data_IF_882311789038
#
_entry.id   IF_882311789038
#
_cell.length_a   1.000
_cell.length_b   1.000
_cell.length_c   1.000
_cell.angle_alpha   90.00
_cell.angle_beta   90.00
_cell.angle_gamma   90.00
#
_symmetry.space_group_name_H-M   'P 1'
#
loop_
_entity.id
_entity.type
_entity.pdbx_description
1 polymer ?
#
# COMPACT_ATOMS: atom_id res chain seq x y z
N UNK A 1 -11.12 -13.58 5.53
CA UNK A 1 -11.16 -12.38 6.16
C UNK A 1 -10.28 -12.74 7.32
N UNK A 2 -10.79 -13.18 8.11
CA UNK A 2 -9.54 -13.34 9.24
C UNK A 2 -8.24 -13.49 9.26
N UNK A 3 -8.21 -14.41 8.25
CA UNK A 3 -6.63 -14.74 8.11
C UNK A 3 -5.18 -13.95 7.51
N UNK A 4 -5.70 -12.65 6.67
CA UNK A 4 -4.91 -11.46 6.39
C UNK A 4 -4.69 -10.86 7.57
N UNK A 5 -5.68 -10.53 8.40
CA UNK A 5 -5.78 -9.87 9.30
C UNK A 5 -4.44 -10.70 10.52
N UNK A 6 -4.61 -11.86 10.66
CA UNK A 6 -3.89 -12.61 11.74
C UNK A 6 -2.35 -12.29 11.21
N UNK A 7 -2.27 -12.54 9.78
CA UNK A 7 -0.86 -12.14 9.36
C UNK A 7 -0.12 -11.28 9.85
N UNK A 8 -0.93 -10.24 9.53
CA UNK A 8 -0.49 -9.01 10.09
C UNK A 8 -0.15 -8.38 11.24
N UNK A 9 -1.44 -8.79 12.03
CA UNK A 9 -1.47 -8.51 13.71
C UNK A 9 -0.42 -9.52 14.78
N UNK A 10 -0.47 -10.84 13.91
CA UNK A 10 0.71 -11.59 15.52
C UNK A 10 2.35 -11.14 15.00
N UNK A 11 3.04 -11.19 13.87
CA UNK A 11 3.79 -11.11 14.04
C UNK A 11 4.42 -9.29 14.41
N UNK A 12 3.15 -8.72 13.90
CA UNK A 12 3.42 -7.31 14.71
C UNK A 12 3.54 -7.65 16.38
N UNK A 13 2.44 -8.25 17.13
CA UNK A 13 2.52 -8.53 18.28
C UNK A 13 3.93 -8.96 18.81
N UNK A 14 3.97 -10.16 18.38
CA UNK A 14 5.13 -11.48 18.57
C UNK A 14 6.48 -10.25 18.29
N UNK A 15 6.83 -9.59 17.75
CA UNK A 15 8.20 -8.86 17.29
C UNK A 15 7.80 -7.69 18.60
N UNK A 16 6.74 -7.12 18.43
CA UNK A 16 6.43 -5.90 20.02
C UNK A 16 7.12 -6.47 21.12
N UNK A 17 7.10 -8.02 21.59
CA UNK A 17 7.50 -8.36 22.87
C UNK A 17 8.85 -8.30 23.06
N UNK A 18 9.45 -8.24 21.78
CA UNK A 18 11.03 -8.18 21.69
C UNK A 18 11.45 -6.73 22.54
N UNK A 19 11.54 -6.44 23.51
CA UNK A 19 12.40 -5.66 24.29
C UNK A 19 14.27 -5.59 23.87
N UNK A 20 14.87 -4.92 23.61
CA UNK A 20 16.33 -4.84 23.62
C UNK A 20 17.00 -3.64 24.04
N UNK A 21 18.24 -3.33 24.44
CA UNK A 21 18.96 -1.97 24.47
C UNK A 21 19.78 -2.44 23.25
N UNK A 22 20.56 -3.06 22.66
CA UNK A 22 21.69 -3.40 22.06
C UNK A 22 21.31 -2.46 20.84
N UNK A 23 21.99 -1.09 20.61
CA UNK A 23 21.96 -0.94 19.36
C UNK A 23 22.62 -1.35 18.26
N UNK A 24 23.64 -2.02 18.32
CA UNK A 24 23.65 -2.96 16.95
C UNK A 24 22.23 -4.05 16.49
N UNK A 25 22.05 -4.77 17.31
CA UNK A 25 20.89 -5.24 16.41
C UNK A 25 19.91 -4.31 16.00
N UNK A 26 19.27 -3.42 16.99
CA UNK A 26 18.60 -2.42 16.25
C UNK A 26 18.91 -1.76 15.05
N UNK A 27 20.14 -1.57 15.01
CA UNK A 27 20.72 -1.00 13.74
C UNK A 27 20.50 -2.44 12.53
N UNK A 28 20.78 -3.68 12.99
CA UNK A 28 20.87 -5.04 11.78
C UNK A 28 19.43 -4.72 12.05
N UNK A 29 18.31 -4.99 12.65
CA UNK A 29 16.97 -5.07 12.37
C UNK A 29 16.36 -3.93 11.25
N UNK A 30 16.86 -2.53 11.02
CA UNK A 30 17.02 -1.63 10.29
C UNK A 30 17.22 -1.89 9.37
N UNK A 31 18.62 -2.32 8.67
CA UNK A 31 19.15 -2.87 7.50
C UNK A 31 18.04 -4.23 6.96
N UNK A 32 17.88 -5.40 7.81
CA UNK A 32 17.03 -6.42 7.29
C UNK A 32 15.93 -5.68 6.89
N UNK A 33 14.93 -5.28 7.58
CA UNK A 33 13.87 -4.32 6.88
C UNK A 33 13.81 -3.90 5.50
N UNK A 34 14.98 -2.84 5.21
CA UNK A 34 15.39 -2.56 4.22
C UNK A 34 15.45 -3.84 2.59
N UNK A 35 15.94 -4.76 2.90
CA UNK A 35 16.60 -6.04 2.31
C UNK A 35 14.75 -6.56 2.28
N UNK A 36 14.51 -6.80 2.84
CA UNK A 36 12.89 -7.39 2.75
C UNK A 36 12.21 -6.32 2.00
N UNK A 37 11.97 -5.42 2.04
CA UNK A 37 11.59 -4.35 1.29
C UNK A 37 11.94 -4.43 -0.45
N UNK A 38 13.54 -4.64 -0.47
CA UNK A 38 13.55 -4.81 -1.53
C UNK A 38 13.08 -6.29 -2.22
N UNK A 39 13.69 -6.86 -1.45
CA UNK A 39 12.73 -8.62 -1.90
C UNK A 39 11.30 -8.66 -2.18
N UNK A 40 10.39 -8.10 -1.50
CA UNK A 40 8.81 -8.16 -1.34
C UNK A 40 8.47 -7.64 -2.66
N UNK A 41 9.52 -6.27 -2.94
CA UNK A 41 9.17 -5.43 -4.31
C UNK A 41 9.43 -6.25 -5.73
N UNK A 42 10.58 -6.63 -5.24
CA UNK A 42 11.13 -7.79 -6.63
C UNK A 42 10.49 -9.22 -7.04
N UNK A 43 9.99 -9.73 -5.75
CA UNK A 43 8.47 -10.70 -5.75
C UNK A 43 7.27 -9.98 -6.48
N UNK A 44 7.04 -9.31 -6.49
CA UNK A 44 6.09 -8.63 -6.76
C UNK A 44 6.01 -8.01 -8.33
N UNK A 45 7.08 -7.62 -8.73
CA UNK A 45 7.54 -7.46 -10.10
C UNK A 45 7.50 -8.79 -10.65
N UNK A 46 8.29 -9.82 -10.53
CA UNK A 46 7.98 -11.48 -10.87
C UNK A 46 7.06 -11.75 -11.18
N UNK A 47 5.74 -11.69 -10.28
CA UNK A 47 4.98 -12.22 -10.30
C UNK A 47 3.70 -11.62 -11.69
N UNK A 48 3.88 -9.95 -11.29
CA UNK A 48 3.53 -9.01 -12.76
C UNK A 48 4.14 -9.74 -13.87
N UNK A 49 5.25 -10.29 -14.23
CA UNK A 49 6.28 -10.53 -15.36
C UNK A 49 5.27 -11.94 -16.06
N UNK A 50 4.58 -12.53 -15.30
CA UNK A 50 4.12 -13.64 -15.42
C UNK A 50 2.70 -13.88 -15.39
N UNK A 51 1.79 -12.58 -15.84
CA UNK A 51 0.87 -12.86 -16.72
C UNK A 51 0.33 -13.05 -17.83
N UNK A 52 -0.86 -13.75 -18.31
CA UNK A 52 -0.88 -13.97 -19.58
C UNK A 52 -1.50 -12.72 -20.33
N UNK A 53 -1.95 -13.00 -21.45
CA UNK A 53 -2.73 -11.95 -22.38
C UNK A 53 -2.75 -10.42 -21.97
N UNK A 54 -1.52 -9.96 -21.40
CA UNK A 54 -1.12 -8.58 -21.13
C UNK A 54 -1.53 -7.64 -22.38
N UNK A 55 -0.95 -8.49 -23.97
CA UNK A 55 -0.51 -7.60 -24.90
C UNK A 55 -1.67 -7.23 -25.72
N UNK A 56 -3.04 -8.07 -26.16
CA UNK A 56 -4.06 -8.15 -26.58
C UNK A 56 -4.62 -7.33 -26.28
N UNK A 57 -5.21 -6.80 -24.62
CA UNK A 57 -6.37 -5.77 -24.58
C UNK A 57 -6.03 -4.85 -23.70
N UNK A 58 -4.26 -4.90 -23.85
CA UNK A 58 -3.37 -3.59 -23.28
C UNK A 58 -4.39 -2.15 -23.34
N UNK A 59 -4.73 -1.57 -24.55
CA UNK A 59 -4.71 0.26 -24.58
C UNK A 59 -6.51 0.24 -23.65
N UNK A 60 -7.60 -0.85 -23.89
CA UNK A 60 -8.77 -0.28 -22.97
C UNK A 60 -8.69 -0.70 -21.57
N UNK A 61 -7.27 -1.69 -21.34
CA UNK A 61 -7.36 -1.69 -19.39
C UNK A 61 -5.86 -0.21 -19.44
N UNK A 62 -5.58 -0.25 -20.07
CA UNK A 62 -4.22 0.99 -19.51
C UNK A 62 -5.36 2.42 -19.32
N UNK A 63 -5.91 2.35 -20.49
CA UNK A 63 -7.25 3.73 -20.16
C UNK A 63 -7.61 3.63 -18.99
N UNK A 64 -8.72 2.66 -19.03
CA UNK A 64 -9.65 2.12 -18.02
C UNK A 64 -9.00 2.38 -16.59
N UNK A 65 -7.91 1.12 -16.37
CA UNK A 65 -7.14 1.75 -15.36
C UNK A 65 -6.68 2.94 -15.02
N UNK A 66 -6.03 3.83 -15.60
CA UNK A 66 -5.08 4.90 -16.02
C UNK A 66 -6.60 5.72 -15.01
N UNK A 67 -7.49 5.98 -15.69
CA UNK A 67 -8.79 6.66 -15.44
C UNK A 67 -9.24 6.28 -13.91
N UNK A 68 -9.63 5.04 -13.73
CA UNK A 68 -9.47 5.14 -12.19
C UNK A 68 -8.25 5.38 -11.54
N UNK A 69 -7.05 4.90 -11.83
CA UNK A 69 -6.09 5.49 -10.93
C UNK A 69 -6.23 6.67 -10.65
N UNK A 70 -5.91 7.89 -12.09
CA UNK A 70 -6.02 9.44 -11.63
C UNK A 70 -7.08 10.02 -10.86
N UNK A 71 -8.01 9.45 -11.25
CA UNK A 71 -9.15 9.80 -10.58
C UNK A 71 -9.57 9.83 -9.07
N UNK A 72 -9.22 8.82 -8.52
CA UNK A 72 -9.08 7.80 -7.28
C UNK A 72 -8.31 8.50 -6.47
N UNK A 73 -6.94 8.57 -7.03
CA UNK A 73 -5.81 9.52 -6.18
C UNK A 73 -5.50 10.86 -6.06
N UNK A 74 -6.29 11.15 -7.21
CA UNK A 74 -6.49 12.65 -7.06
C UNK A 74 -7.91 13.58 -6.05
N UNK A 75 -8.70 12.13 -6.04
CA UNK A 75 -9.94 12.90 -5.00
C UNK A 75 -8.98 12.36 -3.42
N UNK A 76 -8.46 11.06 -3.31
CA UNK A 76 -7.66 10.93 -1.98
C UNK A 76 -6.44 12.48 -1.74
N UNK A 77 -5.80 12.73 -2.49
CA UNK A 77 -5.17 13.73 -2.34
C UNK A 77 -5.38 14.89 -1.67
N UNK A 78 -6.74 15.49 -2.35
CA UNK A 78 -7.27 16.48 -2.03
C UNK A 78 -8.30 16.39 -0.72
N UNK A 79 -9.09 15.47 -0.54
CA UNK A 79 -9.85 15.10 0.76
C UNK A 79 -8.89 15.00 1.60
N UNK A 80 -7.68 14.29 1.79
CA UNK A 80 -6.26 13.92 2.72
C UNK A 80 -5.97 15.50 2.70
N UNK A 81 -5.23 16.04 1.64
CA UNK A 81 -4.49 17.35 1.69
C UNK A 81 -5.42 18.76 2.69
N UNK A 82 -7.06 18.62 2.30
CA UNK A 82 -7.78 19.11 2.97
C UNK A 82 -8.30 19.26 4.25
N UNK A 83 -8.17 18.04 4.36
CA UNK A 83 -8.09 17.66 6.29
C UNK A 83 -6.73 17.84 7.03
N UNK A 84 -5.76 17.67 6.44
CA UNK A 84 -4.56 18.07 6.81
C UNK A 84 -4.33 19.73 6.95
N UNK A 85 -4.84 20.66 6.22
CA UNK A 85 -4.77 21.97 6.78
C UNK A 85 -5.96 22.56 7.52
N UNK A 86 -6.87 21.61 7.52
CA UNK A 86 -8.11 21.85 8.88
C UNK A 86 -7.24 21.39 10.14
N UNK A 87 -6.54 20.32 10.07
CA UNK A 87 -6.31 19.94 11.57
C UNK A 87 -4.54 19.45 11.54
N UNK A 88 -3.75 20.36 11.44
CA UNK A 88 -2.90 20.39 10.83
C UNK A 88 -1.96 19.77 12.56
N UNK A 89 -1.39 18.96 12.11
CA UNK A 89 -0.02 18.32 13.49
C UNK A 89 1.26 18.16 12.69
N UNK A 90 1.95 19.66 12.65
CA UNK A 90 3.61 19.43 12.17
C UNK A 90 3.97 18.38 12.75
N UNK A 91 5.14 17.31 12.18
CA UNK A 91 6.29 16.81 12.74
C UNK A 91 7.22 17.47 13.38
N UNK A 92 7.11 16.82 15.04
CA UNK A 92 7.65 17.00 16.07
C UNK A 92 9.27 17.27 15.26
N UNK A 93 10.03 18.58 15.85
CA UNK A 93 11.32 18.86 15.23
C UNK A 93 11.84 17.39 15.18
N UNK A 94 12.38 16.58 14.36
CA UNK A 94 13.18 15.60 14.52
C UNK A 94 14.39 16.07 14.68
N UNK A 95 15.34 16.26 15.67
CA UNK A 95 16.91 16.93 15.91
C UNK A 95 18.13 16.30 15.03
N UNK A 96 17.52 15.61 14.02
CA UNK A 96 18.49 15.32 12.94
C UNK A 96 18.34 15.66 11.67
N UNK A 97 19.29 16.03 10.85
CA UNK A 97 19.09 15.92 9.42
C UNK A 97 18.43 15.15 8.81
N UNK A 98 17.03 15.74 8.31
CA UNK A 98 16.65 15.23 7.65
C UNK A 98 16.77 14.62 6.41
N UNK A 99 17.48 13.70 5.58
CA UNK A 99 17.24 13.02 4.08
C UNK A 99 16.87 13.92 3.42
N UNK A 100 17.96 14.50 2.34
CA UNK A 100 17.30 15.23 0.93
C UNK A 100 16.26 14.51 0.11
N UNK A 101 15.46 15.35 -0.07
CA UNK A 101 14.28 14.93 -0.88
C UNK A 101 15.26 14.29 -2.16
N UNK A 102 16.19 14.78 -2.75
CA UNK A 102 16.52 13.87 -4.05
C UNK A 102 17.09 12.63 -3.53
N UNK A 103 17.59 12.09 -2.07
CA UNK A 103 18.17 10.83 -1.71
C UNK A 103 16.55 9.72 -1.27
N UNK A 104 15.87 10.89 -1.03
CA UNK A 104 14.42 9.93 -0.98
C UNK A 104 14.10 9.68 -2.50
N UNK A 105 13.77 10.46 -3.24
CA UNK A 105 13.79 10.42 -4.92
C UNK A 105 14.50 8.85 -5.43
N UNK A 106 15.85 9.23 -5.31
CA UNK A 106 16.62 8.13 -5.76
C UNK A 106 16.41 6.72 -5.21
N UNK A 107 16.25 6.70 -3.84
CA UNK A 107 15.96 5.29 -3.05
C UNK A 107 14.12 4.83 -3.03
N UNK A 108 12.87 5.82 -3.68
CA UNK A 108 12.13 5.43 -3.95
C UNK A 108 12.34 5.09 -5.85
N UNK A 109 12.87 5.09 -6.60
CA UNK A 109 13.87 4.83 -7.96
C UNK A 109 14.49 3.50 -7.94
N UNK A 110 14.84 3.40 -6.73
CA UNK A 110 15.79 1.56 -6.49
C UNK A 110 14.57 0.96 -6.37
N UNK A 111 13.78 1.47 -5.45
CA UNK A 111 12.08 0.94 -5.23
C UNK A 111 11.28 0.00 -6.42
N UNK A 112 11.39 0.98 -7.41
CA UNK A 112 11.09 1.26 -8.57
C UNK A 112 11.37 -0.15 -9.60
N UNK A 113 12.80 0.23 -9.55
CA UNK A 113 13.58 -0.25 -10.43
C UNK A 113 13.63 -1.83 -9.75
N UNK A 114 13.26 -2.85 -8.96
CA UNK A 114 13.58 -3.55 -7.66
C UNK A 114 12.34 -4.11 -8.56
N UNK A 115 11.05 -3.59 -8.91
CA UNK A 115 9.78 -3.99 -9.47
C UNK A 115 9.75 -4.27 -10.77
N UNK A 116 10.78 -3.53 -11.56
CA UNK A 116 10.64 -3.69 -12.96
C UNK A 116 11.63 -4.62 -13.23
N UNK A 117 12.89 -4.83 -12.64
CA UNK A 117 13.74 -5.79 -12.38
C UNK A 117 13.07 -6.99 -12.36
N UNK A 118 12.46 -7.20 -11.32
CA UNK A 118 11.60 -8.61 -11.03
C UNK A 118 10.41 -8.79 -12.42
N UNK A 119 9.93 -7.80 -12.67
CA UNK A 119 8.65 -8.20 -14.02
C UNK A 119 9.51 -8.80 -14.90
N UNK A 120 10.74 -8.08 -15.24
CA UNK A 120 11.60 -8.31 -16.71
C UNK A 120 12.03 -10.13 -15.98
N UNK A 121 12.29 -10.24 -14.92
CA UNK A 121 12.89 -11.65 -14.75
C UNK A 121 11.33 -12.71 -15.04
N UNK A 122 10.61 -12.06 -14.53
CA UNK A 122 9.28 -13.19 -14.47
C UNK A 122 8.60 -13.46 -15.52
N UNK A 123 8.56 -12.45 -17.08
CA UNK A 123 8.75 -12.61 -18.01
C UNK A 123 9.66 -13.49 -18.78
N UNK A 124 10.61 -13.15 -19.23
CA UNK A 124 11.86 -13.78 -19.48
C UNK A 124 11.52 -15.89 -18.73
N UNK A 125 11.53 -15.76 -18.06
CA UNK A 125 11.82 -17.27 -17.39
C UNK A 125 10.33 -17.17 -17.04
N UNK A 126 9.04 -17.23 -18.18
CA UNK A 126 7.67 -17.05 -17.69
C UNK A 126 7.34 -18.72 -18.27
N UNK A 127 6.96 -19.79 -17.39
CA UNK A 127 6.77 -21.29 -17.71
C UNK A 127 7.96 -21.97 -17.47
N UNK A 128 9.09 -21.22 -16.65
CA UNK A 128 10.33 -22.46 -16.81
C UNK A 128 10.61 -22.31 -14.99
N UNK A 129 9.80 -21.37 -14.16
CA UNK A 129 10.25 -20.87 -13.12
C UNK A 129 9.16 -20.36 -12.46
N UNK A 130 8.78 -21.14 -11.42
CA UNK A 130 7.82 -20.16 -10.97
C UNK A 130 8.55 -20.06 -9.31
N UNK A 131 7.62 -19.09 -8.65
CA UNK A 131 8.07 -18.68 -7.08
C UNK A 131 7.44 -20.03 -6.24
N UNK A 132 7.99 -20.09 -5.11
CA UNK A 132 7.03 -20.89 -3.81
C UNK A 132 6.24 -20.70 -3.70
N UNK A 133 4.45 -21.43 -3.42
CA UNK A 133 3.99 -20.67 -3.00
C UNK A 133 3.93 -20.45 -1.54
N UNK A 134 3.19 -19.13 -1.23
CA UNK A 134 3.04 -17.79 -0.11
C UNK A 134 4.74 -17.15 -0.34
N UNK A 135 5.39 -17.16 -1.08
CA UNK A 135 6.95 -16.42 -1.18
C UNK A 135 6.82 -15.24 -0.20
N UNK A 136 5.96 -14.38 -0.95
CA UNK A 136 5.71 -13.09 -0.75
C UNK A 136 5.15 -12.94 0.86
N UNK A 137 4.00 -13.82 1.02
CA UNK A 137 4.00 -13.79 2.36
C UNK A 137 4.44 -14.07 3.87
N UNK A 138 5.64 -14.81 3.39
CA UNK A 138 7.01 -15.13 4.19
C UNK A 138 7.89 -13.85 4.68
N UNK A 139 8.35 -13.52 3.71
CA UNK A 139 8.58 -12.23 3.81
C UNK A 139 8.02 -11.06 4.20
N UNK A 140 6.83 -10.58 4.05
CA UNK A 140 6.10 -9.57 4.12
C UNK A 140 6.02 -10.01 6.24
N UNK A 141 5.86 -11.20 6.43
CA UNK A 141 5.67 -11.75 7.77
C UNK A 141 6.65 -11.21 8.83
N UNK A 142 8.07 -11.63 7.84
CA UNK A 142 9.04 -10.79 8.62
C UNK A 142 9.60 -9.53 8.63
N UNK A 143 8.98 -8.68 7.35
CA UNK A 143 8.74 -7.49 7.53
C UNK A 143 8.25 -6.70 8.96
N UNK A 144 7.14 -7.03 8.88
CA UNK A 144 6.24 -6.89 9.97
C UNK A 144 6.74 -7.46 11.46
N UNK A 145 7.35 -8.24 11.54
CA UNK A 145 8.26 -8.64 12.93
C UNK A 145 8.47 -7.98 12.89
N UNK A 146 10.00 -7.57 12.17
CA UNK A 146 11.24 -6.42 12.23
C UNK A 146 10.43 -5.33 12.54
N UNK A 147 9.33 -4.67 11.87
CA UNK A 147 8.61 -3.07 12.36
C UNK A 147 7.96 -3.48 14.11
N UNK A 148 7.78 -5.04 14.38
CA UNK A 148 6.71 -4.63 15.77
C UNK A 148 8.12 -3.98 16.60
N UNK A 149 9.28 -5.03 16.64
CA UNK A 149 10.61 -5.16 17.36
C UNK A 149 10.84 -3.12 17.50
N UNK A 150 10.85 -2.89 16.21
CA UNK A 150 11.26 -1.35 16.27
C UNK A 150 10.35 -0.58 17.27
N UNK A 151 8.78 -0.54 16.90
CA UNK A 151 7.93 0.16 17.48
C UNK A 151 8.35 -0.42 19.15
N UNK A 152 8.38 -1.52 19.75
CA UNK A 152 8.45 -1.81 21.22
C UNK A 152 9.98 -0.99 21.73
N UNK A 153 10.67 -0.74 20.92
CA UNK A 153 12.23 0.07 21.42
C UNK A 153 12.23 1.04 20.92
N UNK A 154 10.91 1.82 20.28
CA UNK A 154 11.18 2.98 20.18
C UNK A 154 10.31 3.75 21.37
N UNK A 155 9.39 3.08 21.87
CA UNK A 155 8.74 3.57 23.49
C UNK A 155 7.25 3.75 22.83
N UNK A 156 7.14 3.63 21.37
CA UNK A 156 5.71 3.62 21.06
C UNK A 156 4.53 2.16 21.81
N UNK A 157 3.46 2.80 22.32
CA UNK A 157 2.65 1.73 22.95
C UNK A 157 1.65 0.94 22.14
N UNK A 158 1.32 0.20 22.02
CA UNK A 158 0.34 -0.28 20.78
C UNK A 158 -0.98 -0.22 21.05
N UNK A 159 -1.24 0.22 21.76
CA UNK A 159 -3.03 1.46 22.25
C UNK A 159 -2.81 2.07 21.07
N UNK A 160 -2.01 2.90 20.95
CA UNK A 160 -1.83 4.31 20.21
C UNK A 160 -1.57 4.19 18.74
N UNK A 161 -0.63 2.77 18.51
CA UNK A 161 -0.86 1.96 17.18
C UNK A 161 -2.08 1.61 16.30
N UNK A 162 -2.88 0.48 17.50
CA UNK A 162 -4.15 0.32 16.84
C UNK A 162 -5.78 1.06 16.87
N UNK A 163 -5.41 2.12 18.00
CA UNK A 163 -6.42 3.20 18.06
C UNK A 163 -5.82 4.56 17.88
N UNK A 164 -5.30 5.03 17.16
CA UNK A 164 -4.83 5.99 16.37
C UNK A 164 -5.46 7.05 15.82
N UNK A 165 -6.79 7.81 16.67
CA UNK A 165 -7.63 8.88 15.97
C UNK A 165 -7.59 9.08 14.50
N UNK A 166 -5.99 9.63 14.65
CA UNK A 166 -5.93 10.39 13.32
C UNK A 166 -5.60 9.56 12.02
N UNK A 167 -4.88 8.56 12.53
CA UNK A 167 -5.26 7.22 11.71
C UNK A 167 -6.69 6.88 10.94
N UNK A 168 -7.11 6.51 11.83
CA UNK A 168 -8.92 6.30 11.92
C UNK A 168 -9.44 7.45 11.18
N UNK A 169 -9.69 8.32 11.47
CA UNK A 169 -9.86 9.83 10.39
C UNK A 169 -10.20 9.52 9.33
N UNK A 170 -8.05 9.29 8.92
CA UNK A 170 -7.59 9.25 7.65
C UNK A 170 -8.17 8.19 6.83
N UNK A 171 -8.49 7.13 7.59
CA UNK A 171 -8.99 5.94 6.63
C UNK A 171 -10.65 6.09 6.32
N UNK A 172 -11.37 6.82 6.87
CA UNK A 172 -12.60 7.23 6.88
C UNK A 172 -12.63 8.10 5.73
N UNK A 173 -12.01 9.61 5.64
CA UNK A 173 -11.94 10.37 4.27
C UNK A 173 -11.49 9.30 3.06
N UNK A 174 -10.07 8.73 3.55
CA UNK A 174 -9.79 7.83 2.44
C UNK A 174 -10.46 6.97 1.55
N UNK A 175 -11.34 6.25 2.42
CA UNK A 175 -12.43 5.51 1.55
C UNK A 175 -13.21 6.37 0.96
N UNK A 176 -14.20 7.13 1.53
CA UNK A 176 -15.11 8.51 0.89
C UNK A 176 -14.66 9.04 -0.44
N UNK A 177 -13.47 9.78 -0.36
CA UNK A 177 -12.85 9.96 -1.40
C UNK A 177 -12.49 9.14 -2.43
N UNK A 178 -12.18 7.84 -2.13
CA UNK A 178 -11.73 6.44 -3.17
C UNK A 178 -12.63 6.36 -3.52
N UNK A 179 -14.08 5.95 -2.80
CA UNK A 179 -15.63 6.00 -3.47
C UNK A 179 -16.13 6.91 -4.61
N UNK A 180 -15.88 7.85 -4.15
CA UNK A 180 -16.26 8.97 -5.11
C UNK A 180 -15.34 9.14 -6.41
N UNK A 181 -13.93 8.74 -6.03
CA UNK A 181 -13.41 8.94 -7.72
C UNK A 181 -13.73 7.66 -8.49
N UNK A 182 -14.01 6.64 -7.85
CA UNK A 182 -14.20 5.17 -8.65
C UNK A 182 -15.45 5.59 -9.19
N UNK A 183 -16.58 6.31 -8.42
CA UNK A 183 -17.94 6.41 -9.17
C UNK A 183 -17.72 7.42 -10.44
N UNK A 184 -16.91 8.67 -10.17
CA UNK A 184 -16.90 9.35 -11.33
C UNK A 184 -15.76 8.80 -12.36
N UNK A 185 -15.31 7.81 -11.90
CA UNK A 185 -14.33 7.18 -13.45
C UNK A 185 -15.27 6.24 -14.25
N UNK A 186 -16.16 5.89 -13.28
CA UNK A 186 -17.45 4.72 -13.84
C UNK A 186 -18.08 6.05 -14.74
N UNK A 187 -18.82 6.87 -14.54
CA UNK A 187 -19.39 7.68 -14.96
C UNK A 187 -18.79 8.14 -16.28
N UNK A 188 -17.39 8.64 -16.20
CA UNK A 188 -16.52 9.13 -17.57
C UNK A 188 -16.46 7.90 -18.22
N UNK A 189 -16.48 6.75 -17.99
CA UNK A 189 -15.86 4.96 -18.86
C UNK A 189 -17.22 4.79 -19.19
N UNK A 190 -18.37 5.07 -18.91
CA UNK A 190 -19.57 4.57 -19.28
C UNK A 190 -19.75 2.78 -18.83
N UNK A 191 -19.17 2.92 -17.33
CA UNK A 191 -19.46 1.71 -16.70
C UNK A 191 -20.97 1.79 -15.70
N UNK A 192 -21.34 0.33 -15.31
CA UNK A 192 -22.10 0.40 -14.22
C UNK A 192 -21.51 1.24 -12.92
N UNK A 193 -21.92 1.94 -11.91
CA UNK A 193 -21.81 2.64 -11.12
C UNK A 193 -21.02 1.31 -9.55
N UNK A 194 -21.41 0.46 -9.86
CA UNK A 194 -21.26 -0.74 -9.36
C UNK A 194 -20.22 -1.53 -9.35
N UNK A 195 -19.75 -1.25 -10.59
CA UNK A 195 -18.06 -1.50 -10.89
C UNK A 195 -16.94 -0.62 -10.93
N UNK A 196 -17.15 0.93 -10.97
CA UNK A 196 -16.28 2.01 -10.31
C UNK A 196 -16.44 1.39 -9.38
N UNK A 197 -17.68 1.58 -7.86
CA UNK A 197 -17.46 1.09 -6.43
C UNK A 197 -16.22 0.01 -5.97
N UNK A 198 -16.57 -0.87 -6.65
CA UNK A 198 -16.04 -2.54 -6.66
C UNK A 198 -14.55 -2.06 -6.73
N UNK A 199 -13.67 -1.72 -8.31
CA UNK A 199 -12.76 -1.38 -9.00
C UNK A 199 -11.96 -0.18 -7.32
N UNK A 200 -12.70 0.81 -6.90
CA UNK A 200 -12.27 1.77 -5.84
C UNK A 200 -11.85 0.87 -4.65
N UNK A 201 -13.14 0.11 -4.18
CA UNK A 201 -12.14 -0.58 -3.11
C UNK A 201 -11.33 -1.23 -2.84
N UNK A 202 -10.69 -1.91 -4.04
CA UNK A 202 -9.21 -2.49 -3.77
C UNK A 202 -8.55 -1.76 -2.78
N UNK A 203 -8.42 -0.22 -3.12
CA UNK A 203 -7.47 0.56 -1.64
C UNK A 203 -6.43 -0.16 -2.08
N UNK A 204 -5.12 -0.27 -2.99
CA UNK A 204 -4.43 -0.82 -3.26
C UNK A 204 -3.84 -2.08 -2.80
N UNK A 205 -5.06 -3.25 -2.67
CA UNK A 205 -4.59 -4.81 -2.76
C UNK A 205 -4.99 -5.31 -3.89
N UNK A 206 -4.01 -4.80 -4.24
CA UNK A 206 -4.07 -5.61 -6.19
C UNK A 206 -4.22 -6.87 -6.08
N UNK A 207 -3.92 -7.77 -5.40
CA UNK A 207 -3.49 -8.71 -5.11
C UNK A 207 -5.11 -9.51 -4.70
N UNK A 208 -5.71 -9.56 -3.92
CA UNK A 208 -7.12 -9.78 -4.16
C UNK A 208 -8.40 -8.98 -4.55
N UNK A 209 -8.11 -7.51 -4.89
CA UNK A 209 -9.00 -7.05 -5.76
C UNK A 209 -9.06 -7.21 -7.14
N UNK A 210 -8.01 -8.02 -7.70
CA UNK A 210 -8.11 -8.34 -9.20
C UNK A 210 -8.19 -9.56 -8.83
N UNK A 211 -8.17 -10.82 -8.30
CA UNK A 211 -9.09 -11.71 -8.09
C UNK A 211 -10.58 -12.14 -8.21
N UNK A 212 -10.87 -11.21 -7.25
CA UNK A 212 -12.10 -10.79 -6.77
C UNK A 212 -13.35 -10.65 -7.73
N UNK A 213 -12.62 -9.48 -9.08
CA UNK A 213 -12.99 -8.94 -9.89
C UNK A 213 -12.88 -9.70 -11.37
N UNK A 214 -11.57 -10.42 -11.23
CA UNK A 214 -11.98 -11.27 -12.23
C UNK A 214 -12.67 -12.39 -12.39
N UNK A 215 -12.89 -12.98 -11.06
CA UNK A 215 -13.96 -14.45 -11.49
C UNK A 215 -15.40 -13.51 -11.02
N UNK A 216 -15.58 -12.46 -10.80
CA UNK A 216 -17.11 -11.78 -11.18
C UNK A 216 -17.19 -11.34 -12.43
N UNK A 217 -16.11 -10.75 -12.87
CA UNK A 217 -16.47 -9.97 -14.45
C UNK A 217 -15.36 -9.85 -15.55
N UNK A 218 -14.50 -11.17 -15.59
CA UNK A 218 -13.54 -11.42 -16.20
C UNK A 218 -12.44 -11.08 -16.35
N UNK A 219 -11.20 -11.54 -16.92
CA UNK A 219 -9.76 -11.15 -17.02
C UNK A 219 -9.48 -9.80 -17.40
N UNK A 220 -10.32 -9.19 -18.00
CA UNK A 220 -10.06 -7.79 -18.31
C UNK A 220 -10.61 -6.46 -17.38
N UNK A 221 -11.88 -7.02 -16.56
CA UNK A 221 -11.67 -5.76 -15.17
C UNK A 221 -10.83 -6.11 -14.05
N UNK A 222 -10.33 -7.96 -13.82
CA UNK A 222 -9.42 -7.86 -13.02
C UNK A 222 -8.03 -7.84 -13.02
N UNK A 223 -7.63 -7.37 -14.47
CA UNK A 223 -6.58 -6.51 -15.05
C UNK A 223 -6.55 -5.07 -14.40
N UNK A 224 -8.10 -4.66 -14.97
CA UNK A 224 -8.08 -2.85 -14.28
C UNK A 224 -7.84 -2.91 -13.07
N UNK A 225 -8.43 -3.39 -12.28
CA UNK A 225 -8.19 -3.62 -10.50
C UNK A 225 -6.94 -3.66 -10.11
N UNK A 226 -6.32 -4.52 -10.63
CA UNK A 226 -4.82 -4.68 -10.81
C UNK A 226 -3.82 -3.39 -11.12
N UNK A 227 -4.17 -2.86 -11.77
CA UNK A 227 -3.18 -1.52 -12.87
C UNK A 227 -3.54 -0.80 -11.76
N UNK A 228 -4.86 -0.39 -11.43
CA UNK A 228 -5.19 0.62 -10.62
C UNK A 228 -4.70 0.38 -9.22
N UNK A 229 -4.27 -0.54 -8.49
CA UNK A 229 -4.11 -0.73 -7.10
C UNK A 229 -2.65 -0.72 -7.30
N UNK A 230 -2.11 -0.94 -8.75
CA UNK A 230 -0.57 -1.11 -8.52
C UNK A 230 0.39 0.28 -8.87
N UNK A 231 -0.62 1.17 -9.70
CA UNK A 231 -0.20 2.39 -9.75
C UNK A 231 -0.50 3.00 -8.50
N UNK A 232 -1.29 2.80 -7.74
CA UNK A 232 -1.21 3.79 -6.55
C UNK A 232 0.17 3.51 -5.55
N UNK A 233 0.46 2.06 -5.86
CA UNK A 233 1.84 2.16 -4.81
C UNK A 233 2.52 2.84 -5.75
N UNK A 234 2.71 2.54 -6.37
CA UNK A 234 4.12 3.47 -7.79
C UNK A 234 4.23 4.54 -7.17
N UNK A 235 3.08 5.24 -7.21
CA UNK A 235 2.58 6.92 -7.16
C UNK A 235 3.38 7.10 -5.71
N UNK A 236 2.78 6.27 -4.68
CA UNK A 236 2.81 6.69 -3.36
C UNK A 236 4.47 6.78 -2.74
N UNK A 237 5.12 5.69 -3.32
CA UNK A 237 6.74 5.62 -3.42
C UNK A 237 7.10 7.13 -3.75
N UNK A 238 7.18 7.68 -4.73
CA UNK A 238 6.82 9.13 -5.24
C UNK A 238 6.66 10.43 -3.80
N UNK A 239 5.18 10.09 -3.54
CA UNK A 239 4.59 11.14 -3.25
C UNK A 239 4.50 11.20 -1.44
N UNK A 240 5.36 10.36 -1.05
CA UNK A 240 5.28 9.91 0.31
C UNK A 240 6.34 11.07 0.83
N UNK A 241 7.58 11.40 0.27
CA UNK A 241 8.40 12.34 0.52
C UNK A 241 8.67 13.73 0.92
N UNK A 242 7.41 13.97 -0.28
CA UNK A 242 7.12 15.43 -0.31
C UNK A 242 5.85 15.38 0.63
N UNK A 243 4.80 15.11 1.07
CA UNK A 243 3.47 15.07 1.66
C UNK A 243 4.13 15.09 3.14
N UNK A 244 5.55 14.12 3.69
CA UNK A 244 5.15 14.09 4.59
C UNK A 244 5.64 15.02 5.55
N UNK A 245 6.27 16.05 5.26
CA UNK A 245 6.81 17.46 6.31
C UNK A 245 5.80 17.93 6.38
N UNK A 246 4.39 18.50 5.43
CA UNK A 246 3.46 19.11 5.81
C UNK A 246 2.16 18.70 5.60
N UNK A 247 1.90 17.19 5.41
CA UNK A 247 0.70 16.64 5.02
C UNK A 247 0.76 15.10 5.57
N UNK A 248 0.79 15.09 6.76
CA UNK A 248 1.24 13.31 7.31
C UNK A 248 -0.04 12.58 6.91
N UNK A 249 -1.29 12.87 6.92
CA UNK A 249 -2.66 11.64 7.02
C UNK A 249 -2.58 12.18 5.27
N UNK A 250 -1.99 12.90 4.59
CA UNK A 250 -1.70 12.53 3.26
C UNK A 250 -0.45 11.63 2.55
N UNK A 251 0.54 11.68 3.18
CA UNK A 251 1.44 11.25 2.90
C UNK A 251 1.30 9.69 3.07
N UNK A 252 0.54 9.38 4.25
CA UNK A 252 -0.34 7.53 4.69
C UNK A 252 -1.10 7.50 4.27
N UNK A 253 -2.17 8.54 3.13
CA UNK A 253 -3.63 7.83 3.38
C UNK A 253 -3.47 7.51 1.53
N UNK A 254 -2.35 8.29 1.06
CA UNK A 254 -2.08 7.98 -0.48
C UNK A 254 -1.43 6.83 -0.81
N UNK A 255 -1.36 5.99 0.22
CA UNK A 255 -0.65 4.42 -0.09
C UNK A 255 -1.97 3.58 -0.03
N UNK A 256 -3.08 3.53 1.00
CA UNK A 256 -4.08 3.04 0.93
C UNK A 256 -3.75 1.54 1.78
N UNK A 257 -3.91 0.42 1.26
CA UNK A 257 -3.69 -0.63 1.95
C UNK A 257 -2.40 -0.76 1.88
N UNK A 258 -1.62 -0.54 1.35
CA UNK A 258 0.01 -0.99 1.47
C UNK A 258 0.73 -0.09 2.22
N UNK A 259 -0.24 0.82 3.15
CA UNK A 259 0.17 1.57 4.21
C UNK A 259 1.14 0.54 5.32
N UNK A 260 0.55 -0.91 5.63
CA UNK A 260 1.18 -1.87 6.21
C UNK A 260 2.01 -2.72 5.99
N UNK A 261 2.82 -2.56 4.75
CA UNK A 261 3.66 -3.34 3.47
C UNK A 261 4.80 -2.71 2.87
N UNK A 262 4.65 -2.38 2.27
CA UNK A 262 5.66 -2.29 0.90
C UNK A 262 5.75 -0.45 1.19
N UNK A 263 4.85 0.23 1.63
CA UNK A 263 4.90 1.17 1.88
C UNK A 263 5.20 1.91 2.94
N UNK A 264 5.32 1.40 4.15
CA UNK A 264 5.41 1.63 5.90
C UNK A 264 7.01 1.61 6.01
N UNK A 265 7.99 0.74 5.05
CA UNK A 265 9.55 1.35 5.36
C UNK A 265 9.58 3.02 4.98
N UNK A 266 8.96 3.54 3.69
CA UNK A 266 9.28 4.75 3.44
C UNK A 266 8.44 6.11 4.37
N UNK A 267 7.13 5.57 4.69
CA UNK A 267 6.52 6.08 5.38
C UNK A 267 7.73 6.19 6.94
N UNK A 268 7.82 5.29 7.42
CA UNK A 268 8.97 5.54 8.57
C UNK A 268 10.25 6.44 8.14
N UNK A 269 10.75 5.65 6.86
CA UNK A 269 12.13 6.82 6.61
C UNK A 269 11.62 8.14 6.42
N UNK A 270 10.63 8.66 5.99
CA UNK A 270 10.71 9.93 5.58
C UNK A 270 9.96 10.75 6.84
N UNK A 271 9.00 9.96 7.84
CA UNK A 271 8.44 10.53 8.75
C UNK A 271 8.60 10.77 10.10
N UNK A 272 9.97 9.26 10.31
CA UNK A 272 10.42 8.81 11.35
C UNK A 272 9.51 8.19 12.58
N UNK A 273 9.71 7.29 13.42
CA UNK A 273 9.13 6.09 14.03
C UNK A 273 8.11 6.78 14.47
N UNK A 274 7.69 8.03 14.69
CA UNK A 274 6.68 8.71 14.84
C UNK A 274 4.87 8.47 14.24
N UNK A 275 5.45 8.50 13.14
CA UNK A 275 4.40 7.99 12.00
C UNK A 275 3.67 6.60 12.08
N UNK A 276 4.57 6.11 12.33
CA UNK A 276 4.02 4.32 12.26
C UNK A 276 2.73 4.15 12.82
N UNK A 277 2.30 4.51 13.61
CA UNK A 277 1.39 4.49 14.44
C UNK A 277 0.12 4.94 13.93
N UNK A 278 0.18 6.34 12.81
CA UNK A 278 -0.69 6.72 11.69
C UNK A 278 -0.94 5.49 10.83
N UNK A 279 0.06 5.25 10.51
CA UNK A 279 0.40 4.40 9.02
C UNK A 279 -0.30 3.05 9.77
N UNK A 280 0.14 2.53 11.15
CA UNK A 280 -0.73 1.03 10.72
C UNK A 280 -2.07 1.06 11.30
N UNK A 281 -2.70 2.49 12.09
CA UNK A 281 -4.02 2.33 12.24
C UNK A 281 -4.75 2.75 11.08
N UNK A 282 -3.85 3.28 10.39
CA UNK A 282 -4.79 3.81 8.97
C UNK A 282 -5.12 2.09 7.74
N UNK A 283 -4.09 1.88 8.22
CA UNK A 283 -3.47 0.58 7.42
C UNK A 283 -4.74 -0.74 7.57
N UNK A 284 -4.69 -0.36 9.13
CA UNK A 284 -5.69 -1.55 9.54
C UNK A 284 -7.63 -1.21 9.37
N UNK A 285 -7.38 -0.32 8.96
CA UNK A 285 -9.14 0.06 8.64
C UNK A 285 -9.04 -0.44 6.84
N UNK A 286 -8.00 0.41 6.21
CA UNK A 286 -7.68 -0.15 4.88
C UNK A 286 -7.60 -1.88 4.20
N UNK A 287 -7.22 -2.71 5.29
CA UNK A 287 -7.28 -3.94 5.15
C UNK A 287 -8.40 -4.59 5.37
N UNK A 288 -9.16 -4.07 6.18
CA UNK A 288 -10.21 -4.62 7.18
C UNK A 288 -11.54 -4.76 5.79
N UNK A 289 -11.68 -3.28 5.09
CA UNK A 289 -12.48 -3.14 4.81
C UNK A 289 -12.92 -3.43 3.21
N UNK A 290 -11.64 -3.82 2.07
CA UNK A 290 -11.83 -4.10 1.13
C UNK A 290 -12.19 -5.33 0.99
N UNK A 291 -11.92 -6.82 1.52
CA UNK A 291 -12.76 -7.62 1.45
C UNK A 291 -14.42 -7.56 1.27
N UNK A 292 -15.31 -7.09 2.10
CA UNK A 292 -15.95 -7.11 2.58
C UNK A 292 -17.12 -5.88 1.78
N UNK A 293 -16.10 -4.54 0.76
CA UNK A 293 -16.28 -4.13 -0.21
C UNK A 293 -16.22 -4.31 -1.56
N UNK A 294 -15.43 -4.89 -1.86
CA UNK A 294 -15.50 -5.60 -3.08
C UNK A 294 -16.55 -6.73 -3.29
N UNK A 295 -16.42 -7.67 -1.97
CA UNK A 295 -17.82 -8.63 -2.66
C UNK A 295 -19.03 -8.16 -2.55
N UNK A 296 -19.21 -7.03 -1.43
CA UNK A 296 -20.63 -6.67 -1.54
C UNK A 296 -20.83 -6.11 -2.83
N UNK A 297 -20.29 -4.76 -3.29
CA UNK A 297 -19.69 -4.14 -4.91
C UNK A 297 -19.78 -5.62 -6.22
N UNK A 298 -19.42 -6.56 -6.10
CA UNK A 298 -19.35 -7.53 -7.10
C UNK A 298 -19.94 -8.23 -7.30
N UNK A 299 -20.83 -8.15 -6.10
CA UNK A 299 -22.07 -9.15 -6.27
C UNK A 299 -23.53 -8.89 -6.81
N UNK A 300 -23.62 -7.60 -7.73
CA UNK A 300 -24.13 -6.58 -7.70
C UNK A 300 -24.03 -6.79 -10.29
N UNK A 301 -25.53 -7.86 -10.37
CA UNK A 301 -25.32 -8.03 -11.76
C UNK A 301 -24.89 -6.85 -13.15
N UNK A 302 -24.32 -6.78 -14.07
CA UNK A 302 -24.14 -5.31 -14.78
C UNK A 302 -25.17 -5.76 -15.96
#
# INVERSE_FOLDING_TARGET
>A
MYEGLLIVLCPLFVGYLIKTQNKILLTSINHILMILLYIILFIMGFSLGQLDDLAKKLPVIAISAATFAILIQSFNLVGLIAYDRFSPKPLKKVTGEMPSRWKLLFDSGKLCAMVLLGAFIGYVIKGKFSLPEHASTYVLVCLIFSVGIQLRNNGIALRDVLFNKRGLITGVIFIITSLLGGLLAAILLKLPLTQGLAIASGFGWYSLSSVLINDAWGPMFGSIAFFNDLSREIVSLFLIPFLMQNHRSSAVGISGATALDCTLPIIQKAGGIEVVPLAISFGFITNILPPILLVFFSSFPI
#
